data_IF_467403132080
#
_entry.id   IF_467403132080
#
_cell.length_a   1.000
_cell.length_b   1.000
_cell.length_c   1.000
_cell.angle_alpha   90.00
_cell.angle_beta   90.00
_cell.angle_gamma   90.00
#
_symmetry.space_group_name_H-M   'P 1'
#
loop_
_entity.id
_entity.type
_entity.pdbx_description
1 polymer ?
#
# COMPACT_ATOMS: atom_id res chain seq x y z
N UNK A 1 12.07 0.42 17.15
CA UNK A 1 10.42 0.76 17.11
C UNK A 1 10.88 2.24 17.05
N UNK A 2 10.93 2.50 18.40
CA UNK A 2 10.95 3.41 19.51
C UNK A 2 11.13 5.55 18.49
N UNK A 3 12.16 5.42 17.73
CA UNK A 3 12.28 6.55 16.71
C UNK A 3 12.04 6.46 15.49
N UNK A 4 11.63 4.98 14.86
CA UNK A 4 11.08 4.98 13.33
C UNK A 4 9.38 5.44 13.67
N UNK A 5 8.78 5.12 14.82
CA UNK A 5 7.07 5.62 15.24
C UNK A 5 7.19 7.27 15.52
N UNK A 6 8.66 7.61 16.15
CA UNK A 6 8.49 9.47 16.71
C UNK A 6 8.55 10.32 15.00
N UNK A 7 9.19 9.63 13.99
CA UNK A 7 9.39 10.55 12.33
C UNK A 7 8.01 9.99 11.87
N UNK A 8 7.43 8.60 12.53
CA UNK A 8 6.19 8.62 11.46
C UNK A 8 5.14 9.47 11.55
N UNK A 9 5.04 9.70 13.15
CA UNK A 9 3.97 10.74 13.40
C UNK A 9 4.50 12.12 13.37
N UNK A 10 5.75 12.37 13.07
CA UNK A 10 6.26 13.85 12.86
C UNK A 10 6.05 13.97 10.91
N UNK A 11 5.35 12.66 10.40
CA UNK A 11 5.04 12.93 9.11
C UNK A 11 5.95 12.58 7.96
N UNK A 12 7.01 11.91 8.35
CA UNK A 12 8.21 11.60 7.21
C UNK A 12 7.57 9.84 6.62
N UNK A 13 7.53 10.38 5.38
CA UNK A 13 7.05 8.98 4.04
C UNK A 13 7.69 7.75 4.64
N UNK A 14 9.19 8.02 4.66
CA UNK A 14 10.11 6.61 4.79
C UNK A 14 9.81 5.76 6.00
N UNK A 15 9.28 6.46 6.97
CA UNK A 15 9.42 6.10 8.39
C UNK A 15 8.02 5.72 8.39
N UNK A 16 6.91 6.41 7.72
CA UNK A 16 5.73 6.11 7.89
C UNK A 16 5.46 4.40 6.86
N UNK A 17 6.27 4.46 6.15
CA UNK A 17 6.41 3.38 5.31
C UNK A 17 6.65 2.09 6.00
N UNK A 18 7.91 2.04 6.80
CA UNK A 18 8.65 1.50 7.34
C UNK A 18 7.86 0.65 8.44
N UNK A 19 7.20 2.05 9.30
CA UNK A 19 5.85 1.31 10.58
C UNK A 19 4.93 0.83 9.88
N UNK A 20 4.60 0.76 8.82
CA UNK A 20 3.09 0.10 7.78
C UNK A 20 4.11 -1.40 7.38
N UNK A 21 5.38 -2.07 7.05
CA UNK A 21 6.12 -2.85 7.05
C UNK A 21 6.03 -3.48 7.96
N UNK A 22 6.53 -2.73 9.03
CA UNK A 22 6.39 -3.45 10.61
C UNK A 22 4.83 -4.13 10.87
N UNK A 23 3.94 -3.44 10.84
CA UNK A 23 2.59 -4.05 11.35
C UNK A 23 1.92 -4.80 9.98
N UNK A 24 2.34 -5.05 8.86
CA UNK A 24 2.11 -5.98 7.92
C UNK A 24 2.87 -7.16 7.90
N UNK A 25 4.05 -7.24 8.39
CA UNK A 25 5.02 -8.68 8.65
C UNK A 25 4.50 -8.68 10.43
N UNK A 26 4.29 -8.01 11.10
CA UNK A 26 4.69 -7.99 12.14
C UNK A 26 5.99 -8.14 12.96
N UNK A 27 6.82 -7.59 12.12
CA UNK A 27 8.46 -7.10 12.42
C UNK A 27 8.35 -6.09 13.74
N UNK A 28 8.77 -6.50 15.08
CA UNK A 28 9.14 -5.95 16.03
C UNK A 28 7.76 -5.30 16.85
N UNK A 29 6.48 -5.70 15.92
CA UNK A 29 5.50 -5.67 16.59
C UNK A 29 4.56 -6.64 16.23
N UNK A 30 3.33 -6.79 17.11
CA UNK A 30 2.20 -7.43 16.65
C UNK A 30 2.41 -7.23 15.17
N UNK A 31 1.67 -8.15 14.38
CA UNK A 31 0.68 -7.64 13.04
C UNK A 31 -0.35 -7.10 13.33
N UNK A 32 -0.71 -6.19 12.75
CA UNK A 32 -2.26 -5.16 12.66
C UNK A 32 -2.25 -4.70 11.46
N UNK A 33 -2.86 -5.36 10.31
CA UNK A 33 -3.01 -5.44 8.43
C UNK A 33 -3.65 -4.13 8.91
N UNK A 34 -4.82 -3.40 10.01
CA UNK A 34 -5.51 -2.46 9.96
C UNK A 34 -4.49 -0.92 10.18
N UNK A 35 -3.59 -0.82 11.21
CA UNK A 35 -2.78 -0.19 11.18
C UNK A 35 -1.39 -0.04 9.78
N UNK A 36 -1.17 -1.20 9.21
CA UNK A 36 -0.34 -1.40 8.08
C UNK A 36 -0.91 -0.11 7.25
N UNK A 37 -2.31 -0.68 7.01
CA UNK A 37 -3.19 0.15 5.69
C UNK A 37 -3.13 2.02 6.44
N UNK A 38 -3.12 1.90 7.55
CA UNK A 38 -3.23 3.50 7.92
C UNK A 38 -1.76 4.18 7.90
N UNK A 39 -0.50 3.17 8.20
CA UNK A 39 0.54 4.11 7.83
C UNK A 39 0.79 4.17 6.46
N UNK A 40 0.72 2.88 5.35
CA UNK A 40 0.96 2.77 4.25
C UNK A 40 0.15 3.93 3.02
N UNK A 41 -1.33 3.90 4.11
CA UNK A 41 -1.96 5.19 3.22
C UNK A 41 -1.60 7.10 3.49
N UNK A 42 -1.24 6.57 5.02
CA UNK A 42 -0.22 8.25 4.99
C UNK A 42 1.03 8.30 4.26
N UNK A 43 1.93 7.29 3.85
CA UNK A 43 3.16 7.34 3.13
C UNK A 43 2.67 7.37 1.40
N UNK A 44 1.62 6.90 1.17
CA UNK A 44 0.92 6.67 -0.20
C UNK A 44 0.55 8.10 -1.26
N UNK A 45 0.12 8.85 0.31
CA UNK A 45 -0.39 10.20 0.27
C UNK A 45 0.18 11.25 -0.22
N UNK A 46 2.12 11.00 0.12
CA UNK A 46 2.90 11.61 0.15
C UNK A 46 3.52 11.32 -0.87
N UNK A 47 3.16 10.05 -1.63
CA UNK A 47 3.90 10.14 -3.05
C UNK A 47 4.63 9.12 -3.02
N UNK A 48 4.61 8.42 -1.84
CA UNK A 48 5.93 6.99 -1.61
C UNK A 48 5.34 5.77 -2.52
N UNK A 49 6.21 5.63 -3.49
CA UNK A 49 5.34 4.45 -4.79
C UNK A 49 5.66 3.40 -4.07
N UNK A 50 6.08 2.68 -2.95
CA UNK A 50 6.16 1.19 -2.69
C UNK A 50 5.28 1.24 -1.59
N UNK A 51 4.88 2.02 -0.72
CA UNK A 51 3.75 2.47 -0.01
C UNK A 51 2.38 2.59 -0.81
N UNK A 52 2.60 3.07 -1.79
CA UNK A 52 1.81 2.60 -3.04
C UNK A 52 1.49 1.84 -3.52
N UNK A 53 2.52 0.68 -3.98
CA UNK A 53 1.92 -0.63 -4.02
C UNK A 53 1.33 -1.14 -3.59
N UNK A 54 2.19 -1.16 -1.96
CA UNK A 54 1.62 -1.97 -1.16
C UNK A 54 0.60 -1.80 -0.26
N UNK A 55 0.27 -0.92 -0.09
CA UNK A 55 -1.60 0.05 -0.20
C UNK A 55 -2.12 -1.07 -1.65
N UNK A 56 -2.05 -1.14 -2.55
CA UNK A 56 -2.78 -1.81 -3.72
C UNK A 56 -2.98 -3.20 -2.80
N UNK A 57 -1.94 -3.78 -2.98
CA UNK A 57 -1.65 -5.07 -2.41
C UNK A 57 -3.14 -5.29 -1.54
N UNK A 58 -2.98 -4.56 -0.66
CA UNK A 58 -4.16 -4.75 1.27
C UNK A 58 -5.54 -4.39 0.59
N UNK A 59 -5.47 -3.68 -0.40
CA UNK A 59 -6.95 -3.60 -0.83
C UNK A 59 -7.04 -4.37 -1.99
N UNK A 60 -6.30 -5.61 -2.44
CA UNK A 60 -6.56 -6.32 -4.00
C UNK A 60 -6.85 -7.68 -2.93
N UNK A 61 -5.61 -8.10 -1.91
CA UNK A 61 -6.00 -9.10 -0.95
C UNK A 61 -7.31 -8.92 0.15
N UNK A 62 -8.03 -7.69 0.52
CA UNK A 62 -8.62 -7.45 1.42
C UNK A 62 -8.23 -7.47 3.17
N UNK A 63 -6.56 -7.52 3.26
CA UNK A 63 -5.88 -7.43 4.81
C UNK A 63 -6.01 -6.12 5.27
N UNK A 64 -6.64 -6.34 6.42
CA UNK A 64 -6.34 -4.61 7.17
C UNK A 64 -7.84 -3.85 6.63
N UNK A 65 -8.48 -3.97 5.49
CA UNK A 65 -9.30 -3.27 4.81
C UNK A 65 -10.26 -4.43 4.01
N UNK A 66 -11.59 -3.76 3.97
CA UNK A 66 -12.77 -4.22 3.00
C UNK A 66 -11.63 -4.62 1.15
N UNK A 67 -11.88 -5.51 0.68
CA UNK A 67 -11.41 -5.82 -0.66
C UNK A 67 -11.90 -5.11 -1.48
N UNK A 68 -11.42 -4.07 -2.22
CA UNK A 68 -11.54 -3.27 -3.26
C UNK A 68 -10.77 -3.22 -4.38
N UNK A 69 -11.18 -3.83 -5.50
CA UNK A 69 -10.23 -3.97 -6.90
C UNK A 69 -10.09 -2.27 -7.32
N UNK A 70 -11.10 -1.51 -7.51
CA UNK A 70 -10.91 -0.73 -7.69
C UNK A 70 -9.85 0.44 -7.19
N UNK A 71 -10.08 0.77 -6.06
CA UNK A 71 -9.08 1.18 -5.31
C UNK A 71 -7.60 0.17 -5.70
N UNK A 72 -7.42 -1.04 -5.35
CA UNK A 72 -6.14 -1.48 -5.52
C UNK A 72 -5.61 -1.09 -6.86
N UNK A 73 -6.64 -1.21 -7.91
CA UNK A 73 -5.61 -0.30 -9.21
C UNK A 73 -5.65 0.88 -9.32
N UNK A 74 -6.29 1.50 -8.15
CA UNK A 74 -5.74 3.11 -8.37
C UNK A 74 -4.54 3.31 -7.64
N UNK A 75 -4.55 2.67 -6.82
CA UNK A 75 -2.90 2.94 -6.24
C UNK A 75 -1.91 2.31 -6.83
N UNK A 76 -1.77 0.85 -8.00
CA UNK A 76 -1.35 0.41 -8.48
C UNK A 76 -0.91 1.54 -8.98
N UNK A 77 -1.78 2.02 -10.28
CA UNK A 77 -1.58 3.11 -11.33
C UNK A 77 -0.80 4.23 -11.19
N UNK A 78 -0.44 4.97 -9.62
CA UNK A 78 -0.16 6.01 -9.22
C UNK A 78 1.81 5.51 -8.78
N UNK A 79 1.75 4.15 -8.46
CA UNK A 79 2.80 3.64 -8.07
C UNK A 79 3.87 3.19 -9.48
N UNK A 80 2.97 3.11 -10.44
CA UNK A 80 3.63 2.15 -11.93
C UNK A 80 3.97 3.29 -12.29
N UNK A 81 2.98 4.51 -12.07
CA UNK A 81 3.27 5.93 -12.83
C UNK A 81 4.77 6.74 -12.42
N UNK A 82 5.44 5.58 -11.12
CA UNK A 82 6.60 6.36 -10.59
C UNK A 82 7.69 5.40 -10.93
N UNK A 83 7.35 4.42 -11.90
CA UNK A 83 8.24 3.45 -11.87
C UNK A 83 8.43 2.06 -11.32
N UNK A 84 7.53 2.07 -10.49
CA UNK A 84 7.43 0.68 -9.52
C UNK A 84 7.22 -0.56 -10.49
N UNK A 85 8.05 -1.45 -10.94
CA UNK A 85 7.98 -2.31 -11.86
C UNK A 85 6.64 -3.71 -11.23
N UNK A 86 6.98 -3.71 -9.40
CA UNK A 86 5.85 -4.72 -9.14
C UNK A 86 4.18 -4.64 -9.96
N UNK A 87 4.33 -2.84 -9.19
CA UNK A 87 2.80 -2.40 -9.61
C UNK A 87 2.26 -2.09 -10.52
N UNK A 88 3.74 -1.74 -12.29
CA UNK A 88 3.06 -2.64 -13.00
C UNK A 88 3.50 -3.68 -13.71
N UNK A 89 3.12 -4.89 -13.24
CA UNK A 89 3.19 -5.98 -13.51
C UNK A 89 1.76 -6.09 -13.07
N UNK A 90 1.62 -5.96 -11.50
CA UNK A 90 0.02 -6.32 -10.48
C UNK A 90 -1.06 -5.55 -11.85
N UNK A 91 -0.86 -4.46 -12.40
CA UNK A 91 -1.62 -3.42 -13.17
C UNK A 91 -2.42 -4.44 -14.81
N UNK A 92 -0.87 -4.75 -15.14
CA UNK A 92 -0.75 -5.36 -16.55
C UNK A 92 -2.08 -7.01 -16.14
N UNK A 93 -1.74 -7.35 -15.49
CA UNK A 93 -1.98 -8.73 -14.61
C UNK A 93 -3.70 -8.42 -14.77
N UNK A 94 -4.15 -7.18 -13.84
CA UNK A 94 -5.27 -7.07 -13.74
C UNK A 94 -6.15 -6.27 -14.63
N UNK A 95 -5.94 -5.93 -15.22
CA UNK A 95 -6.02 -5.32 -16.90
C UNK A 95 -6.06 -6.84 -18.05
N UNK A 96 -5.58 -7.92 -18.00
CA UNK A 96 -5.24 -8.66 -18.72
C UNK A 96 -6.64 -9.75 -18.41
N UNK A 97 -7.03 -9.57 -16.87
CA UNK A 97 -8.06 -10.96 -16.17
C UNK A 97 -9.42 -9.90 -16.19
N UNK A 98 -9.43 -8.35 -16.90
CA UNK A 98 -10.50 -7.50 -16.50
C UNK A 98 -11.17 -7.12 -15.33
N UNK A 99 -9.82 -7.09 -14.06
CA UNK A 99 -10.19 -7.17 -12.57
C UNK A 99 -10.28 -5.92 -12.41
N UNK A 100 -11.49 -5.32 -11.63
CA UNK A 100 -11.27 -4.19 -11.74
C UNK A 100 -12.24 -2.96 -12.54
N UNK A 101 -12.61 -3.35 -14.00
CA UNK A 101 -12.87 -2.76 -15.16
C UNK A 101 -14.39 -3.09 -14.79
N UNK A 102 -14.91 -2.09 -14.52
CA UNK A 102 -16.70 -2.63 -14.32
C UNK A 102 -17.02 -2.36 -16.10
N UNK A 103 -16.60 -3.29 -16.98
CA UNK A 103 -17.51 -3.33 -18.12
C UNK A 103 -18.79 -3.32 -17.92
N UNK A 104 -19.59 -1.84 -18.01
CA UNK A 104 -21.00 -1.84 -17.96
C UNK A 104 -21.53 -1.39 -19.22
#
# INVERSE_FOLDING_TARGET
>A
MTWYTKAAEQGHADAQYNLAVSYDEGEGVERDGSKAVFWYTKAANQGNRDAQNNLGVMYDEGDGVAKDQRKANEWYKKAALQGNGLAQNNLAINYYYGKGLNVT
#
